data_IF_310598367659
#
_entry.id   IF_310598367659
#
_cell.length_a   1.000
_cell.length_b   1.000
_cell.length_c   1.000
_cell.angle_alpha   90.00
_cell.angle_beta   90.00
_cell.angle_gamma   90.00
#
_symmetry.space_group_name_H-M   'P 1'
#
loop_
_entity.id
_entity.type
_entity.pdbx_description
1 polymer ?
#
# COMPACT_ATOMS: atom_id res chain seq x y z
N UNK A 1 -11.44 20.77 -0.82
CA UNK A 1 -10.40 20.89 -0.31
C UNK A 1 -9.71 19.67 0.54
N UNK A 2 -9.25 18.79 -0.04
CA UNK A 2 -9.09 17.72 0.50
C UNK A 2 -8.24 17.79 1.87
N UNK A 3 -9.08 17.88 2.98
CA UNK A 3 -8.30 17.49 4.26
C UNK A 3 -7.65 16.76 4.37
N UNK A 4 -6.03 16.86 4.24
CA UNK A 4 -4.95 16.26 4.64
C UNK A 4 -5.26 15.37 6.32
N UNK A 5 -5.66 14.43 6.04
CA UNK A 5 -5.52 13.19 7.40
C UNK A 5 -4.19 13.19 7.76
N UNK A 6 -3.85 13.99 9.17
CA UNK A 6 -2.31 13.82 9.81
C UNK A 6 -2.48 12.40 9.68
N UNK A 7 -1.14 11.83 9.70
CA UNK A 7 -0.73 10.90 9.75
C UNK A 7 -0.18 10.27 11.07
N UNK A 8 -0.97 8.91 11.25
CA UNK A 8 -0.43 8.35 12.73
C UNK A 8 0.85 8.32 13.13
N UNK A 9 0.84 8.90 14.49
CA UNK A 9 2.70 9.00 14.46
C UNK A 9 3.75 7.85 13.94
N UNK A 10 2.91 6.62 14.43
CA UNK A 10 3.52 5.60 14.10
C UNK A 10 3.68 5.32 12.44
N UNK A 11 2.85 5.93 11.75
CA UNK A 11 3.41 5.79 10.35
C UNK A 11 4.28 6.77 10.27
N UNK A 12 4.59 7.96 10.88
CA UNK A 12 5.49 9.28 10.35
C UNK A 12 6.90 8.16 10.70
N UNK A 13 7.04 7.75 11.85
CA UNK A 13 8.21 7.74 12.31
C UNK A 13 8.71 5.97 11.59
N UNK A 14 7.72 5.04 10.79
CA UNK A 14 8.53 4.40 9.98
C UNK A 14 8.89 4.83 8.36
N UNK A 15 8.04 6.00 7.80
CA UNK A 15 8.69 6.61 6.88
C UNK A 15 10.15 7.29 7.26
N UNK A 16 10.01 7.69 8.75
CA UNK A 16 11.54 8.08 8.79
C UNK A 16 12.68 6.91 8.64
N UNK A 17 12.17 6.07 9.32
CA UNK A 17 13.12 4.58 9.29
C UNK A 17 13.77 4.69 7.73
N UNK A 18 12.77 4.48 6.65
CA UNK A 18 12.55 4.19 5.26
C UNK A 18 13.74 5.30 5.31
N UNK A 19 13.45 6.80 5.18
CA UNK A 19 14.80 7.63 4.38
C UNK A 19 16.00 7.48 4.90
N UNK A 20 16.05 7.30 6.55
CA UNK A 20 17.01 7.00 7.21
C UNK A 20 17.72 5.83 6.17
N UNK A 21 17.01 4.50 6.67
CA UNK A 21 18.00 3.59 5.46
C UNK A 21 18.21 3.68 4.01
N UNK A 22 17.22 4.46 3.26
CA UNK A 22 18.05 5.00 2.16
C UNK A 22 19.00 5.55 2.33
N UNK A 23 19.14 6.62 3.14
CA UNK A 23 20.75 7.59 3.17
C UNK A 23 22.00 6.54 3.56
N UNK A 24 21.24 5.78 4.59
CA UNK A 24 22.58 4.84 4.92
C UNK A 24 22.70 4.19 3.94
N UNK A 25 22.31 3.58 3.04
CA UNK A 25 22.76 2.35 2.05
C UNK A 25 23.09 3.26 0.53
N UNK A 26 22.50 4.01 0.63
CA UNK A 26 23.06 5.29 -0.56
C UNK A 26 24.49 5.38 -0.23
N UNK A 27 24.89 5.91 1.20
CA UNK A 27 26.19 6.67 1.88
C UNK A 27 26.92 5.23 1.25
N UNK A 28 27.09 4.21 2.18
CA UNK A 28 27.08 3.00 2.24
C UNK A 28 27.90 2.43 0.75
N UNK A 29 27.03 2.32 -0.27
CA UNK A 29 27.37 2.29 -1.98
C UNK A 29 28.62 3.38 -2.15
N UNK A 30 28.30 3.93 -2.03
CA UNK A 30 29.40 5.66 -2.51
C UNK A 30 31.00 5.24 -1.46
N UNK A 31 30.82 5.46 -0.51
CA UNK A 31 31.88 5.05 0.57
C UNK A 31 32.64 3.68 0.26
N UNK A 32 31.86 2.77 -0.36
CA UNK A 32 33.06 1.50 -0.64
C UNK A 32 33.57 1.49 -2.14
N UNK A 33 32.54 1.93 -3.06
CA UNK A 33 32.87 2.14 -4.37
C UNK A 33 33.98 3.26 -4.39
N UNK A 34 34.18 4.51 -3.32
CA UNK A 34 35.23 5.40 -2.98
C UNK A 34 36.51 4.98 -2.76
N UNK A 35 36.43 4.03 -1.64
CA UNK A 35 37.55 2.63 -1.03
C UNK A 35 38.31 1.78 -2.24
N UNK A 36 36.89 1.23 -3.16
CA UNK A 36 37.75 0.37 -4.22
C UNK A 36 38.75 1.32 -5.07
N UNK A 37 38.02 2.55 -5.54
CA UNK A 37 38.99 3.17 -6.26
C UNK A 37 40.01 3.83 -5.69
N UNK A 38 40.00 3.91 -4.19
CA UNK A 38 41.80 4.25 -3.71
C UNK A 38 42.80 3.26 -3.93
N UNK A 39 41.67 1.79 -3.38
CA UNK A 39 42.73 0.39 -3.15
C UNK A 39 43.17 0.12 -4.81
N UNK A 40 42.86 0.20 -5.82
CA UNK A 40 42.97 0.46 -6.93
C UNK A 40 44.37 1.30 -7.19
N UNK A 41 44.88 2.02 -6.55
CA UNK A 41 45.95 3.08 -6.87
C UNK A 41 47.28 2.41 -6.36
N UNK A 42 48.35 2.41 -7.24
CA UNK A 42 49.45 1.42 -6.94
C UNK A 42 50.63 2.68 -6.18
N UNK A 43 50.91 2.32 -5.44
CA UNK A 43 52.03 2.77 -4.30
C UNK A 43 53.43 2.56 -4.80
N UNK A 44 54.21 3.17 -4.66
CA UNK A 44 55.73 2.69 -5.25
C UNK A 44 56.30 2.37 -3.68
N UNK A 45 55.96 2.78 -2.88
CA UNK A 45 56.80 2.20 -1.76
C UNK A 45 55.11 1.57 -0.39
N UNK A 46 55.25 0.69 0.11
CA UNK A 46 54.22 -0.05 0.94
C UNK A 46 55.20 -0.48 1.93
N UNK A 47 54.68 -0.83 3.17
CA UNK A 47 55.25 -1.39 4.98
C UNK A 47 56.06 -2.86 4.46
N UNK A 48 55.18 -3.47 2.99
CA UNK A 48 55.32 -5.02 3.09
C UNK A 48 55.56 -5.09 1.18
N UNK A 49 55.89 -6.44 1.19
CA UNK A 49 56.28 -6.82 -0.05
C UNK A 49 55.15 -6.15 -1.13
N UNK A 50 55.32 -5.99 -2.37
CA UNK A 50 54.44 -5.84 -3.56
C UNK A 50 53.18 -6.91 -3.40
N UNK A 51 53.83 -8.38 -3.28
CA UNK A 51 53.04 -9.34 -3.60
C UNK A 51 52.01 -9.45 -2.30
N UNK A 52 52.46 -9.47 -1.33
CA UNK A 52 51.49 -9.16 0.21
C UNK A 52 50.68 -8.08 0.22
N UNK A 53 51.06 -7.20 -0.20
CA UNK A 53 50.05 -5.65 -0.56
C UNK A 53 48.87 -6.32 -1.80
N UNK A 54 49.21 -6.54 -2.74
CA UNK A 54 48.27 -7.22 -3.85
C UNK A 54 47.25 -8.26 -3.18
N UNK A 55 47.54 -9.21 -2.21
CA UNK A 55 46.69 -9.91 -1.53
C UNK A 55 46.04 -8.92 -0.64
N UNK A 56 46.45 -8.28 0.28
CA UNK A 56 45.43 -7.19 0.98
C UNK A 56 44.67 -6.83 0.16
N UNK A 57 44.85 -5.76 -0.67
CA UNK A 57 43.98 -4.78 -1.95
C UNK A 57 42.97 -5.60 -2.32
N UNK A 58 42.99 -6.72 -2.75
CA UNK A 58 42.70 -7.82 -3.19
C UNK A 58 41.39 -8.31 -2.32
N UNK A 59 41.45 -8.66 -0.93
CA UNK A 59 40.92 -9.01 -0.05
C UNK A 59 39.72 -8.15 0.06
N UNK A 60 40.68 -6.52 0.85
CA UNK A 60 39.64 -5.24 1.02
C UNK A 60 38.85 -4.87 -0.19
N UNK A 61 38.81 -5.17 -1.12
CA UNK A 61 38.45 -4.99 -2.85
C UNK A 61 37.05 -5.57 -2.56
N UNK A 62 36.95 -7.55 -2.67
CA UNK A 62 35.94 -8.34 -2.61
C UNK A 62 35.23 -7.86 -1.18
N UNK A 63 35.50 -7.58 0.05
CA UNK A 63 34.60 -7.11 1.04
C UNK A 63 33.89 -5.89 0.79
N UNK A 64 34.57 -5.15 -0.05
CA UNK A 64 34.02 -3.29 -0.37
C UNK A 64 32.79 -4.08 -1.47
N UNK A 65 33.34 -4.57 -2.44
CA UNK A 65 32.39 -5.15 -3.48
C UNK A 65 31.17 -6.06 -2.84
N UNK A 66 31.11 -6.60 -2.11
CA UNK A 66 30.38 -7.35 -0.73
C UNK A 66 29.47 -6.65 -0.25
N UNK A 67 29.70 -5.29 0.25
CA UNK A 67 29.13 -4.34 0.92
C UNK A 67 28.00 -3.40 0.06
N UNK A 68 28.84 -3.42 -0.82
CA UNK A 68 28.21 -2.48 -1.93
C UNK A 68 26.65 -3.60 -2.50
N UNK A 69 26.42 -4.85 -2.77
CA UNK A 69 26.10 -5.94 -3.06
C UNK A 69 25.01 -5.74 -1.77
N UNK A 70 25.31 -5.69 -0.46
CA UNK A 70 23.96 -5.99 0.34
C UNK A 70 23.52 -4.78 0.37
N UNK A 71 24.13 -3.32 0.67
CA UNK A 71 23.09 -2.22 0.16
C UNK A 71 22.04 -2.29 -0.65
N UNK A 72 22.33 -2.95 -2.10
CA UNK A 72 21.84 -2.98 -2.94
C UNK A 72 20.56 -3.90 -2.74
N UNK A 73 21.18 -4.97 -2.40
CA UNK A 73 19.90 -5.55 -1.74
C UNK A 73 19.03 -5.16 -0.58
N UNK A 74 19.30 -4.46 0.08
CA UNK A 74 18.26 -3.21 1.52
C UNK A 74 17.80 -2.41 0.88
N UNK A 75 18.76 -1.86 -0.23
CA UNK A 75 17.54 -0.91 -1.09
C UNK A 75 16.32 -1.36 -1.88
N UNK A 76 16.38 -3.14 -2.70
CA UNK A 76 15.25 -3.24 -2.96
C UNK A 76 14.36 -3.79 -2.34
N UNK A 77 14.62 -4.43 -0.68
CA UNK A 77 13.56 -4.66 0.64
C UNK A 77 13.19 -3.43 0.37
N UNK A 78 13.82 -2.24 0.53
CA UNK A 78 12.75 -1.01 1.20
C UNK A 78 12.00 -0.13 -0.45
N UNK A 79 12.17 -0.80 -1.64
CA UNK A 79 11.10 -0.56 -2.50
C UNK A 79 9.75 -1.57 -1.84
N UNK A 80 10.17 -2.58 -1.57
CA UNK A 80 8.97 -3.76 -1.36
C UNK A 80 8.55 -3.01 -0.04
N UNK A 81 9.31 -2.67 0.30
CA UNK A 81 8.62 -2.15 1.97
C UNK A 81 7.35 -1.14 1.67
N UNK A 82 7.92 -0.15 0.85
CA UNK A 82 7.19 1.07 0.15
C UNK A 82 5.96 1.02 -0.44
N UNK A 83 6.22 -0.23 -1.28
CA UNK A 83 5.24 -0.55 -1.93
C UNK A 83 3.96 -1.10 -1.10
N UNK A 84 3.97 -2.08 -0.51
CA UNK A 84 3.21 -2.89 0.96
C UNK A 84 2.70 -1.45 1.70
N UNK A 85 3.60 -0.38 1.73
CA UNK A 85 2.91 0.33 2.97
C UNK A 85 1.95 1.53 2.07
N UNK A 86 2.15 1.43 0.37
CA UNK A 86 1.24 2.34 -0.31
C UNK A 86 -0.06 1.63 -0.50
N UNK A 87 0.15 0.58 -0.80
CA UNK A 87 -1.18 -0.84 -0.85
C UNK A 87 -1.60 -0.32 0.28
N UNK A 88 -1.03 -1.08 1.74
CA UNK A 88 -2.05 -0.65 3.30
C UNK A 88 -2.69 0.34 3.50
N UNK A 89 -1.80 1.29 3.33
CA UNK A 89 -2.72 2.74 3.52
C UNK A 89 -3.47 2.84 2.87
N UNK A 90 -4.23 2.74 1.79
CA UNK A 90 -5.50 2.81 0.83
C UNK A 90 -6.50 2.10 1.74
N UNK A 91 -6.62 0.54 2.16
CA UNK A 91 -7.44 -0.03 2.40
C UNK A 91 -8.46 0.47 3.63
N UNK A 92 -8.24 0.95 4.43
CA UNK A 92 -8.92 1.54 5.79
C UNK A 92 -10.13 3.30 4.45
N UNK A 93 -9.83 3.65 4.13
CA UNK A 93 -10.61 4.44 3.07
C UNK A 93 -11.42 3.79 2.05
N UNK A 94 -10.92 2.73 1.41
CA UNK A 94 -11.70 2.10 0.34
C UNK A 94 -12.51 0.92 1.10
N UNK A 95 -12.50 0.64 2.12
CA UNK A 95 -13.64 -0.22 3.46
C UNK A 95 -14.44 1.08 4.02
N UNK A 96 -13.94 1.87 3.82
CA UNK A 96 -14.86 3.74 4.73
C UNK A 96 -15.96 3.49 3.38
N UNK A 97 -15.52 3.68 2.22
CA UNK A 97 -16.31 3.70 1.09
C UNK A 97 -17.06 2.78 0.66
N UNK A 98 -16.39 0.98 0.77
CA UNK A 98 -17.69 0.38 0.37
C UNK A 98 -18.42 0.17 1.62
N UNK A 99 -18.14 0.51 2.86
CA UNK A 99 -19.28 0.71 4.00
C UNK A 99 -20.36 1.40 3.58
N UNK A 100 -19.85 2.76 3.55
CA UNK A 100 -21.21 3.44 3.31
C UNK A 100 -22.04 3.27 2.09
N UNK A 101 -21.18 2.78 0.59
CA UNK A 101 -22.30 2.21 -0.34
C UNK A 101 -22.82 1.38 -0.16
N UNK A 102 -22.32 0.13 0.84
CA UNK A 102 -23.60 -1.01 1.62
C UNK A 102 -24.83 -0.64 2.43
N UNK A 103 -24.58 0.90 2.91
CA UNK A 103 -25.29 1.76 3.86
C UNK A 103 -26.65 2.14 2.64
N UNK A 104 -26.37 2.61 1.71
CA UNK A 104 -26.89 3.33 0.86
C UNK A 104 -27.68 2.15 0.09
N UNK A 105 -27.33 1.31 -0.46
CA UNK A 105 -28.03 -0.17 -1.07
C UNK A 105 -28.99 -0.53 0.28
N UNK A 106 -28.86 -0.65 1.36
CA UNK A 106 -29.74 -1.15 2.21
C UNK A 106 -30.64 -0.53 2.46
N UNK A 107 -30.39 1.30 2.33
CA UNK A 107 -31.18 2.39 2.81
C UNK A 107 -32.45 2.01 1.34
N UNK A 108 -32.00 1.72 -0.04
CA UNK A 108 -32.72 1.50 -1.09
C UNK A 108 -33.67 0.59 -1.18
N UNK A 109 -32.91 -0.21 -0.66
CA UNK A 109 -33.35 -1.71 -0.93
C UNK A 109 -34.84 -1.34 0.43
N UNK A 110 -35.00 -1.24 1.46
CA UNK A 110 -35.98 -0.79 2.85
C UNK A 110 -36.57 -0.26 1.87
N UNK A 111 -36.53 0.85 1.22
CA UNK A 111 -37.05 2.34 0.55
C UNK A 111 -37.90 1.28 -0.84
N UNK A 112 -37.48 0.38 -1.32
CA UNK A 112 -38.31 -0.44 -2.04
C UNK A 112 -39.36 -1.35 -2.07
N UNK A 113 -39.01 -2.45 -1.08
CA UNK A 113 -39.35 -2.97 0.05
C UNK A 113 -40.59 -2.34 0.63
N UNK A 114 -40.60 -1.46 1.54
CA UNK A 114 -41.59 -0.27 1.57
C UNK A 114 -42.86 0.02 0.37
N UNK A 115 -42.34 0.50 -0.66
CA UNK A 115 -43.01 0.66 -1.87
C UNK A 115 -43.62 -0.31 -2.67
N UNK A 116 -42.99 -1.68 -2.51
CA UNK A 116 -43.75 -2.87 -3.27
C UNK A 116 -45.00 -3.73 -2.00
N UNK A 117 -44.57 -3.24 -0.54
CA UNK A 117 -45.73 -3.50 0.31
C UNK A 117 -46.71 -3.14 -0.10
N UNK A 118 -46.73 -1.31 0.33
CA UNK A 118 -47.75 -0.03 -0.19
C UNK A 118 -49.14 -0.65 -1.60
N UNK A 119 -48.05 -0.45 -2.97
CA UNK A 119 -48.04 -1.13 -4.15
C UNK A 119 -49.39 -2.66 -3.93
N UNK A 120 -48.67 -3.31 -3.15
CA UNK A 120 -49.45 -4.76 -2.88
C UNK A 120 -51.00 -4.70 -2.26
N UNK A 121 -50.98 -3.75 -1.15
CA UNK A 121 -52.00 -3.51 -0.03
C UNK A 121 -52.62 -2.75 -1.13
N UNK A 122 -52.35 -1.72 -1.73
CA UNK A 122 -53.22 -0.75 -2.69
C UNK A 122 -54.01 -1.93 -3.47
N UNK A 123 -53.80 -2.84 -4.51
CA UNK A 123 -53.85 -3.47 -5.45
C UNK A 123 -55.12 -4.86 -4.77
N UNK A 124 -54.58 -5.15 -3.47
CA UNK A 124 -55.93 -6.04 -2.44
C UNK A 124 -57.25 -5.33 -2.51
N UNK A 125 -56.73 -3.92 -1.73
CA UNK A 125 -58.33 -3.23 -1.72
C UNK A 125 -58.94 -3.14 -3.11
N UNK A 126 -58.56 -2.53 -4.11
CA UNK A 126 -58.86 -1.98 -5.67
C UNK A 126 -59.55 -3.71 -5.95
N UNK A 127 -58.86 -4.83 -5.91
CA UNK A 127 -59.19 -6.24 -6.61
C UNK A 127 -60.29 -6.80 -5.26
N UNK A 128 -60.60 -6.46 -3.82
CA UNK A 128 -61.75 -6.35 -3.03
C UNK A 128 -63.09 -5.57 -3.47
N UNK A 129 -62.83 -4.28 -4.29
CA UNK A 129 -63.64 -3.53 -4.47
C UNK A 129 -64.39 -4.08 -5.83
N UNK A 130 -63.75 -4.13 -6.65
CA UNK A 130 -64.41 -5.12 -7.98
C UNK A 130 -64.71 -5.80 -7.76
N UNK A 131 -64.06 -7.52 -6.67
CA UNK A 131 -64.84 -8.02 -6.64
C UNK A 131 -66.28 -8.00 -6.17
N UNK A 132 -66.69 -7.15 -5.13
CA UNK A 132 -67.90 -6.50 -4.12
C UNK A 132 -68.84 -5.69 -5.58
N UNK A 133 -68.55 -5.02 -6.70
CA UNK A 133 -69.05 -4.65 -7.50
C UNK A 133 -69.34 -5.38 -8.36
N UNK A 134 -68.74 -6.43 -8.71
CA UNK A 134 -69.27 -7.32 -9.70
C UNK A 134 -70.50 -8.28 -9.03
N UNK A 135 -70.03 -8.59 -7.96
CA UNK A 135 -71.32 -9.69 -7.31
C UNK A 135 -72.95 -8.60 -7.01
N UNK A 136 -72.40 -7.54 -6.76
CA UNK A 136 -73.40 -6.68 -6.63
C UNK A 136 -74.44 -5.74 -7.36
N UNK A 137 -73.81 -6.00 -9.12
CA UNK A 137 -74.21 -5.60 -10.03
C UNK A 137 -75.11 -6.73 -10.55
N UNK A 138 -76.39 -5.05 -10.86
CA UNK A 138 -77.63 -6.48 -11.40
C UNK A 138 -77.74 -6.47 -13.00
N UNK A 139 -76.30 -7.39 -13.31
CA UNK A 139 -76.33 -8.08 -14.51
C UNK A 139 -75.54 -9.43 -13.83
N UNK A 140 -75.79 -9.77 -12.92
CA UNK A 140 -76.00 -11.10 -12.57
C UNK A 140 -76.81 -12.24 -12.95
#
# INVERSE_FOLDING_TARGET
MAQQRALPQSKETLLQSYNKRLKDDIKSIMDNFTEIIKTAKIEDETQVSRATQGEQDNYEMHVRAANIVRAGESLMKLVSDLKQFLILNDFPSVNEAIDQRNQQLRALQEECDRKLITLRDEISIDLYELEEEYYSSRYK
#
